data_IF_158855323620
#
_entry.id   IF_158855323620
#
_cell.length_a   1.000
_cell.length_b   1.000
_cell.length_c   1.000
_cell.angle_alpha   90.00
_cell.angle_beta   90.00
_cell.angle_gamma   90.00
#
_symmetry.space_group_name_H-M   'P 1'
#
loop_
_entity.id
_entity.type
_entity.pdbx_description
1 polymer ?
#
# COMPACT_ATOMS: atom_id res chain seq x y z
N UNK A 1 -25.39 11.95 -6.53
CA UNK A 1 -24.33 10.87 -5.98
C UNK A 1 -23.95 11.37 -4.93
N UNK A 2 -23.72 11.91 -4.19
CA UNK A 2 -22.77 12.23 -2.52
C UNK A 2 -24.11 11.98 -2.24
N UNK A 3 -25.41 12.43 -2.11
CA UNK A 3 -26.44 12.37 -1.21
C UNK A 3 -27.34 11.11 -1.60
N UNK A 4 -26.82 9.97 -2.96
CA UNK A 4 -27.61 8.82 -3.28
C UNK A 4 -26.70 7.60 -2.38
N UNK A 5 -25.18 7.97 -1.78
CA UNK A 5 -24.46 7.43 -1.14
C UNK A 5 -24.64 7.78 0.39
N UNK A 6 -25.03 8.85 0.47
CA UNK A 6 -25.64 9.06 1.99
C UNK A 6 -27.43 8.31 2.77
N UNK A 7 -28.20 8.44 1.53
CA UNK A 7 -29.22 7.85 1.70
C UNK A 7 -29.12 5.85 1.77
N UNK A 8 -28.43 5.91 1.22
CA UNK A 8 -27.71 4.42 1.11
C UNK A 8 -27.24 3.98 1.96
N UNK A 9 -25.93 4.45 2.55
CA UNK A 9 -25.47 4.08 3.93
C UNK A 9 -26.77 4.67 5.46
N UNK A 10 -27.61 5.48 5.02
CA UNK A 10 -28.40 5.60 6.05
C UNK A 10 -29.18 4.95 6.47
N UNK A 11 -29.35 4.16 5.34
CA UNK A 11 -29.85 2.64 5.18
C UNK A 11 -29.53 1.45 5.47
N UNK A 12 -28.55 1.39 5.18
CA UNK A 12 -27.46 0.19 5.29
C UNK A 12 -26.25 1.13 6.24
N UNK A 13 -26.39 0.59 7.55
CA UNK A 13 -25.28 0.99 8.57
C UNK A 13 -23.80 1.14 8.15
N UNK A 14 -23.73 -0.22 7.26
CA UNK A 14 -22.20 -0.13 6.88
C UNK A 14 -21.83 -1.07 5.81
N UNK A 15 -21.55 -0.91 4.66
CA UNK A 15 -21.41 -1.10 3.22
C UNK A 15 -19.83 -1.30 2.19
N UNK A 16 -19.79 -1.73 1.33
CA UNK A 16 -18.56 -1.18 0.80
C UNK A 16 -18.73 -0.54 -0.57
N UNK A 17 -18.12 0.03 -0.82
CA UNK A 17 -17.85 0.61 -2.38
C UNK A 17 -18.95 -0.58 -3.63
N UNK A 18 -18.51 -1.57 -3.28
CA UNK A 18 -19.25 -2.40 -4.66
C UNK A 18 -20.70 -3.00 -4.05
N UNK A 19 -21.02 -3.01 -2.80
CA UNK A 19 -22.60 -2.90 -2.37
C UNK A 19 -23.13 -1.46 -2.64
N UNK A 20 -22.54 -0.64 -2.82
CA UNK A 20 -23.30 0.87 -2.54
C UNK A 20 -23.37 0.96 -4.07
N UNK A 21 -22.53 0.54 -4.84
CA UNK A 21 -22.78 0.82 -6.32
C UNK A 21 -23.70 0.16 -6.88
N UNK A 22 -23.79 -1.29 -6.42
CA UNK A 22 -24.79 -2.06 -6.75
C UNK A 22 -26.81 -1.79 -6.12
N UNK A 23 -26.61 -0.94 -4.87
CA UNK A 23 -27.73 0.03 -4.50
C UNK A 23 -27.95 0.88 -4.60
N UNK A 24 -27.28 1.89 -5.92
CA UNK A 24 -27.89 3.01 -6.16
C UNK A 24 -27.36 2.58 -7.71
N UNK A 25 -27.18 1.60 -8.26
CA UNK A 25 -27.06 1.33 -9.64
C UNK A 25 -25.83 2.07 -10.57
N UNK A 26 -25.04 2.35 -9.83
CA UNK A 26 -23.95 3.44 -10.47
C UNK A 26 -22.60 2.51 -10.81
N UNK A 27 -22.04 3.13 -11.54
CA UNK A 27 -20.62 2.24 -11.64
C UNK A 27 -19.98 2.48 -10.36
N UNK A 28 -19.14 1.31 -10.45
CA UNK A 28 -18.34 1.30 -9.14
C UNK A 28 -17.13 2.06 -9.13
N UNK A 29 -16.65 2.36 -10.14
CA UNK A 29 -15.38 3.13 -10.60
C UNK A 29 -15.74 5.07 -9.74
N UNK A 30 -16.84 5.70 -9.93
CA UNK A 30 -17.23 6.49 -9.76
C UNK A 30 -17.59 6.69 -8.07
N UNK A 31 -18.58 5.73 -7.88
CA UNK A 31 -18.70 5.50 -6.72
C UNK A 31 -17.67 5.66 -5.50
N UNK A 32 -16.36 4.76 -5.83
CA UNK A 32 -14.79 5.32 -5.33
C UNK A 32 -14.59 5.83 -5.14
N UNK A 33 -14.96 6.88 -6.34
CA UNK A 33 -14.37 8.22 -6.57
C UNK A 33 -15.11 9.36 -5.68
N UNK A 34 -16.49 8.75 -5.20
CA UNK A 34 -17.34 9.89 -4.83
C UNK A 34 -16.76 10.07 -3.39
N UNK A 35 -16.85 8.15 -2.64
CA UNK A 35 -16.51 7.80 -1.50
C UNK A 35 -14.97 8.22 -0.78
N UNK A 36 -14.18 8.28 -1.69
CA UNK A 36 -12.92 9.04 -0.93
C UNK A 36 -13.02 10.40 -1.13
N UNK A 37 -13.66 11.19 -1.60
CA UNK A 37 -13.85 12.69 -1.52
C UNK A 37 -14.83 12.93 0.07
N UNK A 38 -15.57 11.73 -0.15
CA UNK A 38 -16.80 11.84 1.47
C UNK A 38 -15.67 11.91 2.57
N UNK A 39 -14.74 11.09 2.20
CA UNK A 39 -13.70 10.64 3.37
C UNK A 39 -13.06 11.44 3.92
N UNK A 40 -12.22 12.25 2.43
CA UNK A 40 -11.25 13.61 2.64
C UNK A 40 -12.47 14.74 3.34
N UNK A 41 -13.86 14.44 3.26
CA UNK A 41 -14.60 15.91 3.78
C UNK A 41 -15.16 15.45 5.02
N UNK A 42 -14.62 14.37 5.64
CA UNK A 42 -14.80 13.48 7.19
C UNK A 42 -16.55 13.38 7.24
N UNK A 43 -17.33 13.50 6.15
CA UNK A 43 -18.66 12.58 5.83
C UNK A 43 -18.46 11.11 6.16
N UNK A 44 -17.40 10.05 5.83
CA UNK A 44 -17.77 8.89 5.85
C UNK A 44 -16.63 8.74 6.28
N UNK A 45 -17.09 7.53 7.02
CA UNK A 45 -15.47 6.92 7.84
C UNK A 45 -15.21 5.55 7.02
N UNK A 46 -14.14 4.81 7.22
CA UNK A 46 -13.71 3.66 6.76
C UNK A 46 -12.89 2.77 7.66
N UNK A 47 -13.21 1.53 7.62
CA UNK A 47 -11.98 0.18 8.64
C UNK A 47 -11.96 -0.65 7.27
N UNK A 48 -10.66 -1.19 7.01
CA UNK A 48 -10.40 -2.11 6.31
C UNK A 48 -11.05 -3.47 6.85
N UNK A 49 -11.73 -4.22 5.96
CA UNK A 49 -12.39 -5.49 6.46
C UNK A 49 -11.20 -6.42 7.08
N UNK A 50 -11.38 -6.85 7.79
CA UNK A 50 -10.86 -8.08 8.41
C UNK A 50 -10.92 -9.36 7.42
N UNK A 51 -9.84 -10.50 6.87
CA UNK A 51 -9.77 -11.27 6.51
C UNK A 51 -10.21 -10.93 4.79
N UNK A 52 -10.52 -9.87 4.21
CA UNK A 52 -11.37 -9.92 2.56
C UNK A 52 -9.79 -8.79 2.43
N UNK A 53 -9.09 -8.83 2.26
CA UNK A 53 -7.35 -8.13 1.21
C UNK A 53 -7.33 -6.84 1.44
N UNK A 54 -7.72 -5.96 0.22
CA UNK A 54 -8.24 -4.53 -0.01
C UNK A 54 -9.32 -3.98 -0.06
N UNK A 55 -10.28 -4.33 0.83
CA UNK A 55 -11.44 -4.37 0.92
C UNK A 55 -11.99 -3.42 1.72
N UNK A 56 -12.58 -2.12 1.66
CA UNK A 56 -12.95 -1.07 3.21
C UNK A 56 -13.89 -1.08 3.21
N UNK A 57 -14.79 -1.09 4.63
CA UNK A 57 -16.20 -1.31 4.67
C UNK A 57 -16.39 0.46 5.21
N UNK A 58 -17.56 0.94 4.48
CA UNK A 58 -18.27 2.46 4.49
C UNK A 58 -18.92 2.67 5.70
N UNK A 59 -19.24 3.88 6.44
CA UNK A 59 -20.46 4.19 7.10
C UNK A 59 -20.48 5.83 6.97
N UNK A 60 -21.43 6.42 7.37
CA UNK A 60 -22.01 7.81 7.47
C UNK A 60 -20.82 8.01 9.01
N UNK A 61 -20.30 9.25 8.88
CA UNK A 61 -19.45 9.54 10.18
C UNK A 61 -20.51 9.72 10.84
N UNK A 62 -21.37 9.08 11.90
CA UNK A 62 -22.09 10.29 13.27
C UNK A 62 -20.98 11.67 13.45
N UNK A 63 -21.57 12.93 13.10
CA UNK A 63 -21.11 13.83 13.20
C UNK A 63 -20.61 13.85 15.16
N UNK A 64 -19.32 13.57 15.52
CA UNK A 64 -19.31 14.14 16.72
C UNK A 64 -20.05 14.54 17.56
N UNK A 65 -20.35 14.50 18.28
CA UNK A 65 -21.06 15.50 19.72
C UNK A 65 -20.19 16.56 19.55
N UNK A 66 -20.23 17.48 18.32
CA UNK A 66 -19.70 18.97 19.16
C UNK A 66 -20.17 19.12 20.96
N UNK A 67 -19.14 19.49 21.53
CA UNK A 67 -19.14 20.20 22.70
C UNK A 67 -20.14 20.83 22.86
N UNK A 68 -21.03 20.44 23.68
CA UNK A 68 -22.19 21.76 23.42
C UNK A 68 -21.45 22.89 24.06
N UNK A 69 -21.07 24.04 23.10
CA UNK A 69 -21.47 25.78 22.94
C UNK A 69 -22.89 26.00 23.15
N UNK A 70 -23.64 25.45 23.96
CA UNK A 70 -25.18 26.13 23.82
C UNK A 70 -24.98 27.78 24.24
N UNK A 71 -25.10 28.60 23.29
CA UNK A 71 -25.50 30.09 23.29
C UNK A 71 -26.45 30.47 23.84
N UNK A 72 -26.95 31.09 25.04
CA UNK A 72 -28.03 31.65 26.06
C UNK A 72 -29.35 31.68 25.25
N UNK A 73 -30.21 30.67 25.56
CA UNK A 73 -31.46 31.04 25.76
C UNK A 73 -32.12 30.78 27.18
N UNK A 74 -32.30 32.09 28.00
CA UNK A 74 -33.28 31.48 29.15
C UNK A 74 -34.30 30.16 29.63
N UNK A 75 -33.92 29.41 30.42
CA UNK A 75 -34.61 28.93 31.20
C UNK A 75 -34.28 28.69 32.65
N UNK A 76 -34.76 29.07 33.92
CA UNK A 76 -34.72 28.78 35.24
C UNK A 76 -34.54 27.60 35.59
N UNK A 77 -33.33 27.24 36.53
CA UNK A 77 -33.97 26.52 38.23
C UNK A 77 -32.27 25.85 38.38
N UNK A 78 -32.05 25.73 39.77
CA UNK A 78 -30.80 25.61 40.15
C UNK A 78 -30.27 24.07 40.24
N UNK A 79 -29.48 23.67 39.57
CA UNK A 79 -28.64 23.09 40.04
C UNK A 79 -27.65 22.26 40.73
N UNK A 80 -27.72 21.82 41.82
CA UNK A 80 -26.66 21.15 43.07
C UNK A 80 -26.73 20.04 42.52
N UNK A 81 -26.02 19.46 41.31
CA UNK A 81 -26.62 17.74 40.72
C UNK A 81 -25.51 16.86 40.66
N UNK A 82 -23.81 17.17 40.60
CA UNK A 82 -22.83 16.76 40.40
C UNK A 82 -22.49 16.58 41.75
N UNK A 83 -22.09 17.40 42.74
CA UNK A 83 -21.50 17.49 44.23
C UNK A 83 -22.67 16.39 44.77
N UNK A 84 -24.02 16.47 44.96
CA UNK A 84 -24.98 15.97 45.87
C UNK A 84 -25.48 14.75 45.35
N UNK A 85 -24.96 14.05 43.68
CA UNK A 85 -25.38 13.17 43.63
C UNK A 85 -23.76 12.17 43.31
N UNK A 86 -22.91 12.50 43.68
CA UNK A 86 -21.68 11.86 44.10
C UNK A 86 -21.67 11.36 45.48
N UNK A 87 -22.57 12.00 46.69
CA UNK A 87 -22.99 11.91 47.78
C UNK A 87 -23.76 10.96 48.01
N UNK A 88 -24.30 11.03 47.20
CA UNK A 88 -25.75 9.87 46.92
C UNK A 88 -24.94 8.50 46.23
N UNK A 89 -23.94 8.33 46.02
CA UNK A 89 -23.58 7.20 45.42
C UNK A 89 -22.99 6.12 46.27
N UNK A 90 -23.67 4.98 46.24
CA UNK A 90 -23.33 3.66 47.37
C UNK A 90 -21.56 3.52 47.28
N UNK A 91 -20.96 3.63 48.26
CA UNK A 91 -19.76 3.33 48.43
C UNK A 91 -19.56 2.44 47.92
N UNK A 92 -20.35 1.07 47.43
CA UNK A 92 -20.29 -0.52 46.58
C UNK A 92 -20.09 0.36 45.28
N UNK A 93 -20.59 1.25 45.06
CA UNK A 93 -20.48 1.71 43.60
C UNK A 93 -19.49 2.82 42.91
N UNK A 94 -18.96 2.95 43.43
CA UNK A 94 -17.29 2.81 43.72
C UNK A 94 -16.18 2.13 43.74
N UNK A 95 -16.48 0.96 42.68
CA UNK A 95 -15.68 -0.22 42.07
C UNK A 95 -13.96 0.40 42.65
N UNK A 96 -13.64 0.13 43.58
CA UNK A 96 -12.36 0.21 43.61
C UNK A 96 -11.39 -0.39 42.48
N UNK A 97 -11.51 0.27 41.57
CA UNK A 97 -10.53 -0.23 40.51
C UNK A 97 -9.15 -0.14 41.44
N UNK A 98 -8.11 -0.64 41.06
CA UNK A 98 -6.57 -0.76 41.11
C UNK A 98 -6.36 -0.14 40.49
N UNK A 99 -6.19 0.64 40.28
CA UNK A 99 -5.65 1.73 39.40
C UNK A 99 -3.94 1.71 39.23
N UNK A 100 -3.40 1.00 40.29
CA UNK A 100 -2.11 1.07 40.41
C UNK A 100 -1.91 -0.42 39.61
N UNK A 101 -2.76 -1.60 40.03
CA UNK A 101 -2.52 -2.47 39.60
C UNK A 101 -2.74 -2.64 37.91
N UNK A 102 -3.65 -1.76 37.40
CA UNK A 102 -4.05 -1.52 35.92
C UNK A 102 -2.55 -0.71 35.17
N UNK A 103 -1.92 0.10 36.15
CA UNK A 103 -0.81 1.03 35.63
C UNK A 103 0.21 0.09 35.54
N UNK A 104 0.22 -0.87 36.60
CA UNK A 104 1.74 -1.88 36.42
C UNK A 104 1.07 -3.06 35.20
N UNK A 105 -0.39 -3.13 34.76
CA UNK A 105 -0.62 -3.82 34.08
C UNK A 105 0.11 -3.37 32.28
N UNK A 106 -0.40 -2.39 32.36
CA UNK A 106 -0.25 -1.47 30.97
C UNK A 106 1.31 -0.82 31.43
N UNK A 107 2.02 -0.95 31.82
CA UNK A 107 3.76 -1.08 31.96
C UNK A 107 4.35 -1.98 31.55
N UNK A 108 3.84 -3.16 31.95
CA UNK A 108 4.63 -4.48 31.46
C UNK A 108 3.27 -4.67 30.14
N UNK A 109 2.77 -4.67 30.02
CA UNK A 109 2.37 -4.73 28.26
C UNK A 109 2.86 -3.22 27.50
N UNK A 110 3.28 -2.53 27.53
CA UNK A 110 4.05 -1.36 27.09
C UNK A 110 5.71 -1.86 26.74
N UNK A 111 6.04 -2.32 27.90
CA UNK A 111 7.50 -3.19 27.67
C UNK A 111 7.49 -4.31 26.98
N UNK A 112 6.60 -5.10 26.84
CA UNK A 112 6.66 -6.15 26.12
C UNK A 112 6.14 -5.96 24.57
N UNK A 113 5.46 -4.82 24.31
CA UNK A 113 5.50 -3.97 22.83
C UNK A 113 6.28 -3.57 22.39
N UNK A 114 6.69 -2.84 22.47
CA UNK A 114 8.18 -2.10 23.02
C UNK A 114 9.47 -3.18 22.07
N UNK A 115 9.20 -3.84 23.29
CA UNK A 115 10.93 -5.57 22.63
C UNK A 115 10.38 -6.22 21.46
N UNK A 116 8.18 -6.40 21.38
CA UNK A 116 8.43 -6.68 19.59
C UNK A 116 8.59 -6.07 19.11
N UNK A 117 8.60 -4.88 18.87
CA UNK A 117 8.46 -3.86 17.53
C UNK A 117 10.19 -3.86 17.56
N UNK A 118 11.07 -3.99 18.53
CA UNK A 118 12.36 -3.73 18.50
C UNK A 118 12.87 -4.93 17.48
N UNK A 119 12.25 -6.17 17.79
CA UNK A 119 12.58 -7.11 17.55
C UNK A 119 12.27 -7.30 16.10
N UNK A 120 11.08 -6.89 15.77
CA UNK A 120 10.39 -6.88 14.34
C UNK A 120 11.21 -5.67 13.46
N UNK A 121 11.45 -4.60 14.00
CA UNK A 121 12.02 -3.27 13.32
C UNK A 121 13.42 -4.13 12.66
N UNK A 122 14.52 -4.81 13.62
CA UNK A 122 15.54 -5.60 13.31
C UNK A 122 15.45 -6.63 12.40
N UNK A 123 14.10 -7.55 12.49
CA UNK A 123 13.77 -8.47 11.18
C UNK A 123 14.07 -7.55 9.99
N UNK A 124 13.41 -6.54 9.94
CA UNK A 124 13.22 -6.12 8.68
C UNK A 124 14.27 -5.12 7.98
N UNK A 125 14.46 -4.43 9.16
CA UNK A 125 16.37 -4.27 8.63
C UNK A 125 17.04 -5.10 7.97
N UNK A 126 16.79 -6.26 8.24
CA UNK A 126 17.78 -7.57 8.21
C UNK A 126 17.41 -7.92 6.55
N UNK A 127 16.17 -7.78 6.86
CA UNK A 127 15.29 -8.65 5.31
C UNK A 127 15.56 -6.65 4.18
N UNK A 128 16.00 -6.17 4.49
CA UNK A 128 15.99 -5.39 3.67
C UNK A 128 17.58 -4.91 3.05
N UNK A 129 18.58 -5.44 4.24
CA UNK A 129 19.63 -5.57 3.59
C UNK A 129 20.09 -6.81 2.99
N UNK A 130 19.39 -7.86 3.26
CA UNK A 130 19.43 -9.12 2.68
C UNK A 130 19.35 -8.80 1.21
N UNK A 131 17.92 -8.00 0.77
CA UNK A 131 17.57 -7.70 -0.20
C UNK A 131 18.38 -6.82 -1.02
N UNK A 132 19.08 -5.73 -0.16
CA UNK A 132 20.12 -4.79 -1.06
C UNK A 132 20.85 -5.83 -1.44
N UNK A 133 21.41 -6.91 -0.83
CA UNK A 133 22.81 -7.93 -1.53
C UNK A 133 22.70 -8.67 -2.50
N UNK A 134 21.10 -9.00 -2.01
CA UNK A 134 20.59 -10.20 -3.38
C UNK A 134 20.13 -9.32 -5.23
N UNK A 135 19.79 -8.13 -5.13
CA UNK A 135 20.12 -7.57 -5.94
C UNK A 135 21.38 -6.85 -6.62
N UNK A 136 22.28 -6.63 -5.87
CA UNK A 136 23.67 -6.37 -5.86
C UNK A 136 24.38 -7.46 -6.85
N UNK A 137 23.93 -8.42 -6.27
CA UNK A 137 24.37 -9.95 -6.71
C UNK A 137 23.47 -10.37 -8.30
N UNK A 138 22.73 -10.17 -8.20
CA UNK A 138 21.77 -10.37 -9.58
C UNK A 138 22.23 -9.47 -10.03
N UNK A 139 22.54 -7.97 -10.51
CA UNK A 139 23.00 -7.20 -10.84
C UNK A 139 24.40 -7.88 -11.35
N UNK A 140 25.12 -8.06 -10.64
CA UNK A 140 26.08 -8.81 -10.83
C UNK A 140 26.24 -9.90 -11.78
N UNK A 141 25.83 -10.97 -11.40
CA UNK A 141 25.03 -11.83 -12.44
C UNK A 141 24.37 -12.00 -13.88
N UNK A 142 23.61 -10.93 -13.28
CA UNK A 142 22.75 -10.43 -14.83
C UNK A 142 23.26 -9.80 -16.24
N UNK A 143 24.32 -8.72 -15.40
CA UNK A 143 24.47 -7.04 -15.65
C UNK A 143 26.10 -7.35 -16.22
N UNK A 144 27.03 -7.82 -14.86
CA UNK A 144 27.95 -7.91 -14.70
C UNK A 144 28.66 -6.47 -14.22
N UNK A 145 29.77 -6.52 -13.60
CA UNK A 145 30.37 -5.00 -13.23
C UNK A 145 30.07 -4.04 -14.04
N UNK A 146 29.50 -3.03 -14.09
CA UNK A 146 29.99 -1.97 -15.32
C UNK A 146 31.16 -1.84 -16.02
N UNK A 147 30.86 -2.28 -17.33
CA UNK A 147 32.09 -2.64 -18.15
C UNK A 147 32.38 -4.55 -18.47
N UNK A 148 31.92 -4.95 -17.51
CA UNK A 148 31.74 -6.75 -17.27
C UNK A 148 31.18 -7.44 -18.68
N UNK A 149 31.70 -6.62 -19.72
CA UNK A 149 31.02 -8.10 -21.23
C UNK A 149 29.78 -8.26 -21.13
N UNK A 150 29.02 -7.44 -20.88
CA UNK A 150 27.68 -7.20 -21.77
C UNK A 150 28.22 -8.03 -23.39
N UNK A 151 27.66 -8.61 -24.04
CA UNK A 151 27.74 -8.84 -25.21
C UNK A 151 28.20 -7.85 -26.64
N UNK A 152 29.05 -7.64 -26.91
CA UNK A 152 29.47 -6.61 -27.75
C UNK A 152 28.17 -6.36 -29.24
N UNK A 153 27.72 -7.45 -29.56
CA UNK A 153 27.43 -7.71 -31.25
C UNK A 153 25.95 -8.38 -30.75
N UNK A 154 25.12 -8.46 -31.83
CA UNK A 154 24.36 -9.28 -31.75
C UNK A 154 23.67 -9.08 -33.10
N UNK A 155 23.33 -10.59 -33.57
CA UNK A 155 23.05 -10.89 -34.74
C UNK A 155 21.54 -11.14 -34.87
N UNK A 156 20.80 -10.80 -35.60
CA UNK A 156 19.48 -10.07 -36.03
C UNK A 156 19.30 -10.61 -37.66
N UNK A 157 18.37 -11.62 -37.49
CA UNK A 157 17.95 -12.19 -39.21
C UNK A 157 16.44 -12.64 -38.88
N UNK A 158 15.87 -12.50 -40.02
CA UNK A 158 14.71 -12.87 -40.46
C UNK A 158 13.32 -14.26 -39.97
N UNK A 159 14.48 -15.08 -39.93
CA UNK A 159 13.80 -16.41 -39.64
C UNK A 159 14.53 -16.82 -38.21
N UNK A 160 15.86 -16.28 -38.20
CA UNK A 160 16.45 -17.03 -37.14
C UNK A 160 16.40 -15.95 -36.00
N UNK A 161 16.76 -16.67 -34.47
CA UNK A 161 16.80 -16.39 -33.45
C UNK A 161 18.52 -14.96 -33.39
N UNK A 162 17.74 -13.75 -32.58
CA UNK A 162 18.47 -13.10 -32.25
C UNK A 162 19.52 -13.54 -31.51
N UNK A 163 21.09 -13.37 -31.87
CA UNK A 163 22.18 -13.99 -30.98
C UNK A 163 23.45 -13.12 -30.91
N UNK A 164 23.37 -12.79 -29.52
CA UNK A 164 24.50 -12.17 -29.05
C UNK A 164 26.12 -12.90 -29.04
N UNK A 165 27.03 -12.06 -28.89
CA UNK A 165 28.12 -12.47 -29.81
C UNK A 165 29.48 -11.34 -28.43
N UNK A 166 30.27 -11.59 -28.03
CA UNK A 166 31.24 -11.35 -27.23
C UNK A 166 32.50 -10.34 -28.12
N UNK A 167 32.56 -10.59 -29.51
CA UNK A 167 32.99 -10.14 -30.52
C UNK A 167 32.71 -9.71 -31.69
N UNK A 168 33.33 -8.56 -32.89
CA UNK A 168 32.79 -8.31 -33.73
C UNK A 168 32.85 -9.94 -35.06
N UNK A 169 33.99 -10.04 -34.78
CA UNK A 169 34.48 -11.42 -36.02
C UNK A 169 33.23 -12.36 -35.78
N UNK A 170 32.85 -13.13 -34.24
CA UNK A 170 32.49 -13.97 -33.95
C UNK A 170 30.60 -13.69 -34.83
N UNK A 171 30.18 -12.45 -34.33
CA UNK A 171 29.26 -12.16 -34.98
C UNK A 171 28.93 -12.35 -36.93
N UNK A 172 29.81 -11.52 -37.15
CA UNK A 172 30.39 -11.96 -38.59
C UNK A 172 30.25 -13.08 -39.28
N UNK A 173 31.44 -14.10 -38.52
CA UNK A 173 31.10 -15.65 -38.72
C UNK A 173 29.53 -16.31 -38.70
N UNK A 174 28.74 -15.93 -37.79
CA UNK A 174 27.80 -16.57 -37.66
C UNK A 174 26.39 -16.09 -39.02
N UNK A 175 26.86 -14.64 -39.14
CA UNK A 175 26.42 -14.20 -40.09
C UNK A 175 26.33 -14.33 -41.68
N UNK A 176 27.56 -14.61 -41.92
CA UNK A 176 27.87 -15.05 -43.08
C UNK A 176 27.48 -16.97 -43.21
N UNK A 177 27.24 -17.67 -42.02
CA UNK A 177 27.09 -18.68 -41.93
C UNK A 177 25.28 -18.72 -42.44
N UNK A 178 24.52 -18.00 -41.58
CA UNK A 178 23.52 -18.04 -41.61
C UNK A 178 23.14 -17.87 -43.36
N UNK A 179 23.77 -16.91 -43.76
CA UNK A 179 23.21 -16.30 -44.86
C UNK A 179 23.61 -17.27 -46.04
N UNK A 180 24.45 -18.52 -45.75
CA UNK A 180 24.96 -19.22 -47.00
C UNK A 180 24.14 -20.19 -46.59
N UNK A 181 23.53 -20.78 -45.86
CA UNK A 181 23.10 -21.97 -45.58
C UNK A 181 21.30 -21.52 -46.00
N UNK A 182 21.17 -20.39 -46.53
CA UNK A 182 20.22 -20.08 -47.48
C UNK A 182 18.69 -19.64 -45.67
N UNK A 183 19.07 -20.00 -44.99
CA UNK A 183 17.79 -19.51 -43.60
C UNK A 183 17.78 -18.11 -43.72
N UNK A 184 18.60 -17.48 -44.40
CA UNK A 184 17.87 -15.81 -44.25
C UNK A 184 18.64 -15.12 -45.60
N UNK A 185 18.21 -13.97 -46.22
CA UNK A 185 18.56 -12.86 -47.68
C UNK A 185 19.43 -12.01 -46.52
N UNK A 186 19.49 -11.43 -45.07
CA UNK A 186 20.17 -10.72 -44.49
C UNK A 186 20.32 -10.89 -43.41
N UNK A 187 21.49 -10.87 -42.41
CA UNK A 187 21.64 -10.85 -41.31
C UNK A 187 22.04 -9.15 -40.84
N UNK A 188 21.72 -8.85 -39.85
CA UNK A 188 22.49 -7.44 -39.30
C UNK A 188 22.94 -8.13 -38.27
N UNK A 189 23.90 -7.48 -38.31
CA UNK A 189 25.43 -7.48 -37.09
C UNK A 189 25.50 -5.74 -36.47
N UNK A 190 24.58 -5.91 -35.06
CA UNK A 190 24.27 -4.61 -34.78
C UNK A 190 25.15 -4.07 -33.48
N UNK A 191 25.89 -3.75 -32.69
CA UNK A 191 26.23 -2.87 -32.06
C UNK A 191 25.62 -2.18 -30.82
N UNK A 192 25.20 -2.72 -29.21
CA UNK A 192 24.49 -2.44 -28.53
C UNK A 192 24.62 -1.23 -28.16
N UNK A 193 23.78 0.17 -28.32
CA UNK A 193 24.50 1.42 -27.93
C UNK A 193 23.69 1.70 -26.36
N UNK A 194 23.08 0.83 -25.29
CA UNK A 194 22.95 0.96 -24.52
C UNK A 194 21.72 -0.03 -23.91
N UNK A 195 21.17 -0.01 -22.73
CA UNK A 195 20.28 -1.28 -22.20
C UNK A 195 19.60 -1.18 -21.27
N UNK A 196 18.18 -0.93 -21.38
CA UNK A 196 17.22 -0.55 -20.37
C UNK A 196 16.72 -1.68 -19.52
N UNK A 197 17.05 -1.41 -18.23
CA UNK A 197 16.98 -2.30 -17.05
C UNK A 197 15.79 -2.59 -16.30
N UNK A 198 15.44 -3.40 -15.11
CA UNK A 198 14.32 -3.10 -14.36
C UNK A 198 14.16 -2.28 -13.83
N UNK A 199 13.22 -1.26 -13.51
CA UNK A 199 12.47 -0.19 -12.94
C UNK A 199 12.82 0.83 -14.56
N UNK A 200 12.69 0.48 -15.74
CA UNK A 200 12.42 1.23 -17.16
C UNK A 200 13.94 1.98 -17.70
N UNK A 201 14.48 2.49 -16.64
CA UNK A 201 16.06 3.03 -16.30
C UNK A 201 16.69 2.62 -17.44
N UNK A 202 17.08 3.53 -18.40
CA UNK A 202 17.97 3.80 -19.28
C UNK A 202 19.42 3.78 -19.17
N UNK A 203 20.41 2.67 -19.37
CA UNK A 203 21.85 3.12 -18.97
C UNK A 203 22.68 2.88 -20.10
N UNK A 204 23.10 4.39 -20.79
CA UNK A 204 24.78 4.24 -21.53
C UNK A 204 25.34 3.53 -21.50
N UNK A 205 25.69 3.44 -22.50
CA UNK A 205 27.07 2.01 -22.62
C UNK A 205 28.26 2.16 -21.87
#
# INVERSE_FOLDING_TARGET
>A
MTEDIENFLGTVPEATAKAVATGIGLPHFDVVKAINKMYSSGMVEREKRPGAGNEYVYWLSRGAPAAQQSSDAESSAPAPLLAAAIAKLPVAALGVIDTSHVIAELRADIERLTAERDAAQLKADTWRANAATLEARIDELTIGPVGARAPLFVTVGRNCKPQRHESLEKAQRRGRALVRSEKESEVLVLEPIGRIVRGTEWLPR
#
